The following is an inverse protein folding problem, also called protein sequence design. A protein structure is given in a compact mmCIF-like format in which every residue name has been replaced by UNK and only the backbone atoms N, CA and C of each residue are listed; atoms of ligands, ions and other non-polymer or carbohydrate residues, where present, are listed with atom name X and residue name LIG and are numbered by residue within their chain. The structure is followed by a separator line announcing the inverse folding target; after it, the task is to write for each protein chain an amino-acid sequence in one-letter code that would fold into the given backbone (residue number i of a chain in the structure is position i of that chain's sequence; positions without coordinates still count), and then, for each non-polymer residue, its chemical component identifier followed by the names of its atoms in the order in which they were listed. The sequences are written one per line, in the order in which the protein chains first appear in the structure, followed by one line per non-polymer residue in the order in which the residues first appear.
data_IF_478642027159
#
_entry.id   IF_478642027159
#
_cell.length_a   1.000
_cell.length_b   1.000
_cell.length_c   1.000
_cell.angle_alpha   90.00
_cell.angle_beta   90.00
_cell.angle_gamma   90.00
#
_symmetry.space_group_name_H-M   'P 1'
#
loop_
_entity.id
_entity.type
_entity.pdbx_description
1 polymer ?
#
# COMPACT_ATOMS: atom_id res chain seq x y z
N UNK A 1 7.25 -18.84 14.51
CA UNK A 1 5.94 -19.30 13.71
C UNK A 1 5.12 -18.35 14.52
N UNK A 2 5.51 -17.21 13.54
CA UNK A 2 4.13 -15.92 14.22
C UNK A 2 3.23 -15.38 13.37
N UNK A 3 2.09 -15.84 13.93
CA UNK A 3 0.98 -15.90 13.43
C UNK A 3 0.74 -14.09 12.73
N UNK A 4 0.56 -14.15 11.13
CA UNK A 4 0.22 -12.92 10.81
C UNK A 4 -0.90 -13.05 10.48
N UNK A 5 -1.86 -11.84 11.46
CA UNK A 5 -3.37 -11.33 11.53
C UNK A 5 -3.39 -10.94 10.31
N UNK A 6 -3.81 -10.91 9.49
CA UNK A 6 -4.44 -9.84 8.32
C UNK A 6 -6.07 -9.14 9.14
N UNK A 7 -5.68 -8.20 9.58
CA UNK A 7 -7.05 -7.76 10.58
C UNK A 7 -8.08 -7.06 9.06
N UNK A 8 -9.12 -7.59 8.55
CA UNK A 8 -9.95 -6.87 7.80
C UNK A 8 -10.66 -5.87 9.01
N UNK A 9 -10.61 -4.46 8.58
CA UNK A 9 -11.20 -3.77 9.69
C UNK A 9 -12.07 -2.63 8.43
N UNK A 10 -13.44 -2.81 8.78
CA UNK A 10 -14.55 -2.98 8.76
C UNK A 10 -14.96 -0.90 8.57
N UNK A 11 -14.70 -0.69 7.95
CA UNK A 11 -15.26 1.29 8.28
C UNK A 11 -14.94 1.94 7.07
N UNK A 12 -15.75 2.83 6.37
CA UNK A 12 -17.02 3.48 6.75
C UNK A 12 -17.57 4.17 5.44
N UNK A 13 -19.40 4.09 5.35
CA UNK A 13 -19.60 4.63 3.89
C UNK A 13 -19.59 5.87 4.21
N UNK A 14 -18.81 6.83 2.91
CA UNK A 14 -18.98 7.31 1.75
C UNK A 14 -18.27 8.01 1.07
N UNK A 15 -18.33 7.86 -0.37
CA UNK A 15 -17.85 8.52 -1.81
C UNK A 15 -18.16 8.13 -2.82
N UNK A 16 -19.36 8.61 -3.80
CA UNK A 16 -19.34 8.57 -5.00
C UNK A 16 -20.37 7.06 -6.29
N UNK A 17 -21.57 7.47 -6.40
CA UNK A 17 -21.84 6.38 -7.24
C UNK A 17 -20.94 5.81 -7.97
N UNK A 18 -20.39 4.96 -7.77
CA UNK A 18 -19.52 4.78 -8.94
C UNK A 18 -17.97 3.94 -8.77
N UNK A 19 -17.41 4.41 -7.16
CA UNK A 19 -16.62 3.64 -6.84
C UNK A 19 -16.72 1.95 -6.19
N UNK A 20 -16.42 1.60 -6.35
CA UNK A 20 -16.35 0.19 -5.05
C UNK A 20 -15.74 0.17 -3.81
N UNK A 21 -16.10 -0.23 -2.77
CA UNK A 21 -15.46 -0.26 -1.76
C UNK A 21 -13.79 -0.48 -1.83
N UNK A 22 -13.09 0.52 -1.14
CA UNK A 22 -11.44 0.40 -1.47
C UNK A 22 -11.24 -0.73 -1.07
N UNK A 23 -10.32 -1.33 -1.48
CA UNK A 23 -9.05 -2.65 -0.66
C UNK A 23 -7.95 -1.63 0.06
N UNK A 24 -7.80 -2.11 0.84
CA UNK A 24 -7.43 -1.67 2.02
C UNK A 24 -6.54 -2.81 3.02
N UNK A 25 -4.87 -2.45 2.54
CA UNK A 25 -4.14 -3.60 3.53
C UNK A 25 -3.01 -2.31 4.56
N UNK A 26 -2.85 -3.15 5.84
CA UNK A 26 -1.63 -2.05 6.53
C UNK A 26 -0.69 -3.61 6.27
N UNK A 27 0.31 -2.61 6.48
CA UNK A 27 1.65 -3.56 6.64
C UNK A 27 2.63 -2.81 7.92
N UNK A 28 3.07 -4.22 8.67
CA UNK A 28 4.33 -3.51 9.40
C UNK A 28 5.55 -4.75 10.11
N UNK A 29 6.33 -4.32 10.47
CA UNK A 29 7.93 -5.07 10.41
C UNK A 29 8.76 -4.40 10.12
N UNK A 30 9.54 -5.28 9.78
CA UNK A 30 10.59 -4.80 8.79
C UNK A 30 10.42 -4.12 7.14
N UNK A 31 10.95 -3.23 6.78
CA UNK A 31 10.57 -2.10 5.71
C UNK A 31 10.44 -3.08 4.73
N UNK A 32 11.73 -3.86 4.36
CA UNK A 32 11.98 -4.40 3.25
C UNK A 32 11.01 -5.77 2.71
N UNK A 33 10.28 -6.34 3.57
CA UNK A 33 9.43 -7.09 3.70
C UNK A 33 7.69 -6.72 3.78
N UNK A 34 7.35 -5.53 4.10
CA UNK A 34 6.53 -4.75 3.77
C UNK A 34 6.53 -4.17 2.21
N UNK A 35 7.49 -3.77 1.71
CA UNK A 35 8.03 -3.77 -0.05
C UNK A 35 7.30 -5.13 -0.47
N UNK A 36 8.22 -6.41 0.08
CA UNK A 36 7.47 -7.38 -0.75
C UNK A 36 6.20 -7.84 -0.77
N UNK A 37 5.34 -7.86 0.64
CA UNK A 37 4.04 -8.11 0.88
C UNK A 37 2.75 -7.03 -0.03
N UNK A 38 3.33 -5.43 -0.08
CA UNK A 38 2.49 -4.52 -1.08
C UNK A 38 2.52 -5.14 -2.02
N UNK A 39 3.89 -5.63 -2.91
CA UNK A 39 3.75 -5.66 -3.97
C UNK A 39 2.85 -6.86 -4.50
N UNK A 40 2.96 -7.68 -3.64
CA UNK A 40 2.15 -9.24 -3.35
C UNK A 40 0.51 -8.69 -3.09
N UNK A 41 0.41 -7.94 -2.56
CA UNK A 41 -1.40 -7.50 -2.50
C UNK A 41 -2.12 -6.83 -3.51
N UNK A 42 -0.82 -6.10 -3.96
CA UNK A 42 -1.32 -4.89 -5.27
C UNK A 42 -1.42 -6.18 -6.64
N UNK A 43 -0.59 -7.18 -6.79
CA UNK A 43 -1.04 -8.41 -7.93
C UNK A 43 -2.26 -8.85 -7.85
N UNK A 44 -2.15 -9.34 -6.39
CA UNK A 44 -4.05 -9.89 -6.21
C UNK A 44 -4.96 -9.08 -5.90
N UNK A 45 -4.86 -7.61 -6.00
CA UNK A 45 -5.56 -6.96 -6.16
C UNK A 45 -6.22 -6.45 -7.84
N UNK A 46 -5.30 -6.31 -8.56
CA UNK A 46 -5.02 -6.20 -10.45
C UNK A 46 -5.93 -7.57 -10.36
N UNK A 47 -5.34 -8.23 -10.00
CA UNK A 47 -6.00 -10.31 -10.56
C UNK A 47 -7.38 -9.87 -10.44
N UNK A 48 -7.70 -9.64 -8.80
CA UNK A 48 -9.74 -9.26 -8.45
C UNK A 48 -9.96 -8.18 -9.17
N UNK A 49 -9.26 -7.16 -9.34
CA UNK A 49 -10.43 -5.80 -10.26
C UNK A 49 -10.29 -6.51 -11.44
N UNK A 50 -9.84 -7.38 -12.09
CA UNK A 50 -9.70 -7.39 -13.60
C UNK A 50 -9.61 -6.84 -14.34
N UNK A 51 -9.51 -5.29 -14.53
CA UNK A 51 -9.29 -4.48 -15.19
C UNK A 51 -8.00 -3.14 -14.45
N UNK A 52 -6.94 -2.89 -15.17
CA UNK A 52 -6.01 -1.89 -14.42
C UNK A 52 -5.99 -0.58 -14.63
N UNK A 53 -6.46 -0.49 -15.86
CA UNK A 53 -7.37 0.72 -16.24
C UNK A 53 -7.90 1.65 -14.99
N UNK A 54 -8.66 0.90 -14.09
CA UNK A 54 -9.44 1.44 -13.66
C UNK A 54 -9.23 1.63 -11.89
N UNK A 55 -7.51 1.63 -12.08
CA UNK A 55 -7.06 1.09 -10.47
C UNK A 55 -6.40 2.32 -10.47
N UNK A 56 -6.68 2.85 -8.79
CA UNK A 56 -5.93 4.42 -8.19
C UNK A 56 -5.46 3.62 -6.89
N UNK A 57 -3.76 3.61 -6.76
CA UNK A 57 -3.21 3.09 -5.67
C UNK A 57 -2.97 4.97 -4.60
N UNK A 58 -2.81 4.87 -3.76
CA UNK A 58 -2.73 5.84 -2.22
C UNK A 58 -1.98 4.77 -1.38
N UNK A 59 -0.62 4.90 -1.14
CA UNK A 59 0.41 4.48 -0.45
C UNK A 59 0.56 5.28 1.16
N UNK A 60 0.36 5.12 1.55
CA UNK A 60 0.08 6.27 3.22
C UNK A 60 1.46 5.39 4.51
N UNK A 61 2.35 6.42 3.97
CA UNK A 61 3.58 5.90 4.93
C UNK A 61 3.07 6.56 6.43
N UNK A 62 3.38 5.97 7.37
CA UNK A 62 3.38 6.43 8.97
C UNK A 62 5.21 7.33 8.83
N UNK A 63 4.98 8.34 9.38
CA UNK A 63 6.36 9.00 9.97
C UNK A 63 7.04 8.71 11.05
N UNK A 64 6.13 8.46 12.18
CA UNK A 64 6.76 7.90 13.19
C UNK A 64 7.28 6.81 13.31
N UNK A 65 6.36 5.81 12.63
CA UNK A 65 7.26 4.45 12.45
C UNK A 65 8.73 4.47 11.29
N UNK A 66 8.36 5.00 10.36
CA UNK A 66 9.54 4.70 8.98
C UNK A 66 10.85 5.93 10.07
N UNK A 67 10.53 6.52 10.65
CA UNK A 67 11.97 7.26 11.83
C UNK A 67 12.29 5.98 12.50
N UNK A 68 11.42 5.43 13.52
CA UNK A 68 12.03 3.92 14.08
C UNK A 68 12.63 3.19 13.30
N UNK A 69 12.27 2.90 12.17
CA UNK A 69 13.21 2.32 11.40
C UNK A 69 14.54 2.30 10.79
N UNK A 70 14.38 3.92 10.36
CA UNK A 70 15.78 4.28 10.51
C UNK A 70 16.70 4.67 11.56
N UNK A 71 16.20 4.75 12.60
CA UNK A 71 16.70 4.69 14.04
C UNK A 71 17.79 3.43 14.36
N UNK A 72 16.13 2.10 14.14
CA UNK A 72 16.81 0.96 13.81
C UNK A 72 18.31 0.05 13.17
N UNK A 73 18.90 1.33 11.85
CA UNK A 73 19.62 1.00 11.07
C UNK A 73 19.35 0.45 9.70
N UNK A 74 17.67 0.11 9.51
CA UNK A 74 16.99 -0.46 8.62
C UNK A 74 17.29 0.64 7.39
N UNK A 75 17.68 0.17 5.94
CA UNK A 75 17.82 1.17 4.70
C UNK A 75 16.86 0.76 3.60
N UNK A 76 16.32 2.29 4.10
CA UNK A 76 14.46 2.31 3.51
C UNK A 76 15.27 2.54 2.19
N UNK A 77 16.21 3.58 1.85
CA UNK A 77 16.80 3.40 0.15
C UNK A 77 18.22 2.18 -0.32
N UNK A 78 18.28 2.17 -1.27
CA UNK A 78 17.06 2.35 -2.34
C UNK A 78 16.14 1.41 -2.41
N UNK A 79 15.49 0.92 -1.50
CA UNK A 79 13.96 -0.30 -1.40
C UNK A 79 13.01 1.00 -2.38
N UNK A 80 12.64 1.94 -1.74
CA UNK A 80 11.63 2.39 -1.85
C UNK A 80 11.11 2.99 -3.01
N UNK A 81 12.39 3.48 -3.37
CA UNK A 81 12.58 3.99 -5.17
C UNK A 81 12.40 3.18 -6.05
N UNK A 82 13.01 1.80 -5.91
CA UNK A 82 13.06 0.76 -6.67
C UNK A 82 11.44 0.87 -6.50
N UNK A 83 10.79 -0.17 -5.03
CA UNK A 83 9.35 -0.51 -5.46
C UNK A 83 8.50 0.44 -6.35
N UNK A 84 8.73 2.00 -6.34
CA UNK A 84 7.62 2.85 -6.71
C UNK A 84 7.68 2.63 -7.81
N UNK A 85 9.09 2.74 -8.31
CA UNK A 85 9.24 2.42 -10.11
C UNK A 85 9.08 1.00 -10.71
N UNK A 86 9.23 0.15 -10.06
CA UNK A 86 8.47 -1.15 -10.47
C UNK A 86 6.56 -0.92 -10.10
N UNK A 87 6.27 -0.40 -9.91
CA UNK A 87 4.90 -0.10 -9.46
C UNK A 87 4.49 0.53 -10.56
N UNK A 88 5.07 1.31 -10.73
CA UNK A 88 4.91 2.48 -12.16
C UNK A 88 4.72 2.00 -13.20
N UNK A 89 6.20 1.10 -13.59
CA UNK A 89 6.15 1.16 -14.78
C UNK A 89 6.05 -0.47 -15.18
N UNK A 90 5.53 -1.34 -14.79
CA UNK A 90 5.22 -2.85 -14.45
C UNK A 90 3.80 -3.04 -14.73
N UNK A 91 3.03 -2.77 -13.85
CA UNK A 91 1.29 -2.73 -13.81
C UNK A 91 0.72 -2.36 -15.31
N UNK A 92 1.63 -1.43 -15.65
CA UNK A 92 0.47 -0.65 -16.78
C UNK A 92 -1.36 0.33 -15.57
N UNK A 93 -0.41 0.69 -15.07
CA UNK A 93 -1.44 1.91 -13.64
C UNK A 93 -1.97 3.06 -14.75
N UNK A 94 -3.12 3.01 -14.38
CA UNK A 94 -3.65 4.55 -15.40
C UNK A 94 -3.11 5.90 -14.92
N UNK A 95 -2.03 5.91 -14.15
CA UNK A 95 -0.96 6.62 -13.01
C UNK A 95 -0.28 6.43 -11.94
N UNK A 96 0.42 6.92 -11.94
CA UNK A 96 1.54 6.39 -10.73
C UNK A 96 0.74 6.47 -9.23
N UNK A 97 2.02 5.56 -8.45
CA UNK A 97 0.92 5.48 -7.36
C UNK A 97 1.34 7.45 -6.72
N UNK A 98 0.08 7.18 -5.77
CA UNK A 98 0.47 8.40 -5.06
C UNK A 98 0.95 7.85 -3.56
N UNK A 99 1.65 8.89 -2.97
CA UNK A 99 2.44 8.65 -1.96
C UNK A 99 1.88 9.68 -0.98
N UNK A 100 1.22 9.40 0.22
CA UNK A 100 1.24 10.19 1.55
C UNK A 100 1.74 10.42 2.84
N UNK A 101 2.80 11.06 3.44
CA UNK A 101 3.14 10.73 4.67
C UNK A 101 2.34 11.43 5.96
N UNK A 102 2.40 10.35 6.59
CA UNK A 102 1.25 10.57 7.88
C UNK A 102 1.97 10.63 9.35
N UNK A 103 1.57 11.70 10.02
CA UNK A 103 1.87 12.31 11.27
C UNK A 103 1.52 11.41 12.12
N UNK A 104 0.42 10.71 12.20
CA UNK A 104 0.25 9.73 13.31
C UNK A 104 1.24 8.60 13.28
N UNK A 105 0.89 8.05 14.49
CA UNK A 105 1.39 6.45 14.56
C UNK A 105 0.14 5.54 14.65
N UNK A 106 0.86 4.27 13.94
CA UNK A 106 -0.23 3.24 13.27
C UNK A 106 0.68 2.58 12.71
N UNK A 107 0.08 1.96 11.32
CA UNK A 107 0.85 0.87 10.88
C UNK A 107 2.29 1.32 10.03
N UNK A 108 3.07 0.86 9.58
CA UNK A 108 3.94 0.99 8.99
C UNK A 108 3.58 1.58 7.58
N UNK A 109 3.19 0.94 6.60
CA UNK A 109 2.38 1.43 5.67
C UNK A 109 1.13 1.34 5.18
N UNK A 110 -0.06 1.89 4.88
CA UNK A 110 -1.32 1.73 4.79
C UNK A 110 -0.98 1.67 2.96
N UNK A 111 -1.72 0.76 2.49
CA UNK A 111 -2.22 0.84 0.90
C UNK A 111 -3.99 0.79 0.37
N UNK A 112 -4.46 1.55 -0.05
CA UNK A 112 -5.35 2.00 -0.54
C UNK A 112 -5.72 2.07 -1.83
N UNK A 113 -6.84 0.85 -2.99
CA UNK A 113 -6.50 0.37 -4.04
C UNK A 113 -8.28 1.06 -4.33
N UNK A 114 -8.21 2.11 -4.30
CA UNK A 114 -9.76 2.90 -5.16
C UNK A 114 -9.74 2.25 -6.71
N UNK A 115 -11.49 1.54 -7.04
CA UNK A 115 -11.33 1.44 -8.37
C UNK A 115 -12.87 1.59 -9.32
N UNK A 116 -13.03 1.48 -10.05
CA UNK A 116 -14.67 1.76 -11.00
C UNK A 116 -15.12 0.72 -11.01
N UNK A 117 -16.46 0.58 -11.21
CA UNK A 117 -16.97 -1.07 -11.73
C UNK A 117 -17.29 -0.28 -13.70
#
# INVERSE_FOLDING_TARGET
MTERVARKSTSRQALGRGVEAPLLWTFDGPFITCLYDLEDALRRAIVQVGDVSRIAILLELSLPRMHARIQSGESIQPGWGRFLSRVDTRYGLPAPPRVRYVKTDGPLVTMLIAYRS
#
